data_IF_595715105224
#
_entry.id   IF_595715105224
#
_cell.length_a   1.000
_cell.length_b   1.000
_cell.length_c   1.000
_cell.angle_alpha   90.00
_cell.angle_beta   90.00
_cell.angle_gamma   90.00
#
_symmetry.space_group_name_H-M   'P 1'
#
loop_
_entity.id
_entity.type
_entity.pdbx_description
1 polymer ?
#
# COMPACT_ATOMS: atom_id res chain seq x y z
N UNK A 1 9.86 1.60 4.84
CA UNK A 1 10.13 2.71 5.53
C UNK A 1 9.09 3.41 5.26
N UNK A 2 7.95 3.64 6.33
CA UNK A 2 5.91 3.97 6.24
C UNK A 2 6.36 5.22 6.24
N UNK A 3 7.16 5.98 7.22
CA UNK A 3 7.14 7.46 7.50
C UNK A 3 8.34 8.05 6.54
N UNK A 4 9.31 7.37 6.01
CA UNK A 4 10.10 8.08 5.03
C UNK A 4 11.46 8.43 6.15
N UNK A 5 11.72 8.18 7.12
CA UNK A 5 12.81 8.64 7.57
C UNK A 5 13.74 7.48 7.71
N UNK A 6 14.18 6.68 6.85
CA UNK A 6 15.45 5.59 6.44
C UNK A 6 16.05 4.38 7.66
N UNK A 7 14.51 4.15 8.24
CA UNK A 7 14.68 3.28 8.72
C UNK A 7 13.15 2.21 8.33
N UNK A 8 13.64 0.83 8.94
CA UNK A 8 12.95 -0.56 8.72
C UNK A 8 12.02 -0.37 9.16
N UNK A 9 10.17 0.26 8.88
CA UNK A 9 9.10 -0.26 10.15
C UNK A 9 8.79 -1.71 9.99
N UNK A 10 7.80 -1.64 11.27
CA UNK A 10 7.23 -2.97 11.29
C UNK A 10 5.47 -2.74 10.68
N UNK A 11 4.98 -3.69 9.46
CA UNK A 11 3.63 -3.84 9.69
C UNK A 11 2.95 -4.66 10.06
N UNK A 12 1.69 -4.83 10.77
CA UNK A 12 1.04 -5.94 11.09
C UNK A 12 -0.45 -5.48 10.75
N UNK A 13 -1.09 -6.62 10.50
CA UNK A 13 -2.48 -6.84 9.98
C UNK A 13 -2.80 -7.65 10.99
N UNK A 14 -4.20 -7.41 11.34
CA UNK A 14 -4.80 -8.11 12.42
C UNK A 14 -6.05 -9.37 11.83
N UNK A 15 -6.83 -9.83 12.68
CA UNK A 15 -8.00 -10.95 11.96
C UNK A 15 -9.03 -9.91 11.37
N UNK A 16 -8.87 -8.85 12.06
CA UNK A 16 -10.13 -8.23 11.36
C UNK A 16 -9.57 -7.21 9.62
N UNK A 17 -8.29 -7.15 9.71
CA UNK A 17 -7.56 -6.57 8.69
C UNK A 17 -7.65 -4.65 8.93
N UNK A 18 -7.45 -4.43 10.24
CA UNK A 18 -6.57 -3.40 10.27
C UNK A 18 -5.66 -3.56 10.28
N UNK A 19 -4.77 -2.48 9.55
CA UNK A 19 -3.62 -2.15 9.34
C UNK A 19 -2.62 -1.46 10.37
N UNK A 20 -1.73 -2.08 11.28
CA UNK A 20 -1.14 -1.44 12.34
C UNK A 20 0.10 -1.27 12.00
N UNK A 21 0.84 -0.22 12.37
CA UNK A 21 2.60 0.54 11.91
C UNK A 21 3.23 0.40 12.81
N UNK A 22 4.26 -0.17 13.23
CA UNK A 22 5.35 0.29 14.38
C UNK A 22 6.23 1.16 13.65
N UNK A 23 6.43 2.29 14.32
CA UNK A 23 7.59 3.27 13.43
C UNK A 23 9.04 2.82 14.21
N UNK A 24 10.01 2.60 13.58
CA UNK A 24 11.31 2.04 13.98
C UNK A 24 12.10 3.26 14.48
N UNK A 25 12.75 3.25 15.67
CA UNK A 25 13.41 4.48 16.71
C UNK A 25 14.98 4.17 16.08
N UNK A 26 15.56 2.87 15.29
CA UNK A 26 16.48 2.51 14.63
C UNK A 26 17.03 1.25 15.39
N UNK A 27 16.89 1.48 17.21
CA UNK A 27 17.04 0.39 17.93
C UNK A 27 16.04 -0.07 18.84
N UNK A 28 14.60 0.26 18.79
CA UNK A 28 13.24 -0.26 19.09
C UNK A 28 12.27 0.24 18.29
N UNK A 29 11.04 -0.77 18.57
CA UNK A 29 9.72 -0.15 17.85
C UNK A 29 9.09 0.23 18.99
N UNK A 30 8.07 1.47 18.16
CA UNK A 30 7.66 2.20 18.79
C UNK A 30 6.05 1.39 19.06
N UNK A 31 5.42 1.98 20.26
CA UNK A 31 3.79 1.57 19.78
C UNK A 31 3.00 1.37 18.60
N UNK A 32 2.21 0.40 18.49
CA UNK A 32 1.50 -0.21 17.23
C UNK A 32 0.75 1.08 17.02
N UNK A 33 0.94 1.56 15.86
CA UNK A 33 -0.65 3.27 15.82
C UNK A 33 -1.51 2.21 14.60
N UNK A 34 -2.69 2.47 14.78
CA UNK A 34 -3.47 1.91 13.42
C UNK A 34 -3.58 3.15 12.38
N UNK A 35 -3.06 2.67 11.50
CA UNK A 35 -2.92 3.57 9.80
C UNK A 35 -3.80 3.53 9.17
N UNK A 36 -4.70 2.32 8.84
CA UNK A 36 -6.20 1.95 8.28
C UNK A 36 -6.89 0.56 8.40
N UNK A 37 -7.74 0.16 7.41
CA UNK A 37 -7.65 -0.90 7.68
C UNK A 37 -8.11 -1.29 5.62
N UNK A 38 -7.86 -2.84 5.50
CA UNK A 38 -7.89 -3.00 4.16
C UNK A 38 -9.03 -3.85 3.56
N UNK A 39 -9.29 -4.24 2.33
CA UNK A 39 -10.53 -5.20 2.05
C UNK A 39 -10.33 -6.47 2.11
N UNK A 40 -11.16 -7.52 2.55
CA UNK A 40 -10.79 -8.80 2.90
C UNK A 40 -10.60 -9.54 1.38
N UNK A 41 -10.94 -8.69 0.39
CA UNK A 41 -10.34 -9.59 -1.28
C UNK A 41 -9.66 -9.17 -1.57
N UNK A 42 -8.65 -8.61 -1.01
CA UNK A 42 -6.85 -8.41 -1.17
C UNK A 42 -5.73 -9.20 -0.60
N UNK A 43 -4.85 -9.59 -1.11
CA UNK A 43 -3.39 -9.25 -0.55
C UNK A 43 -2.59 -8.91 -0.86
N UNK A 44 -1.82 -8.19 0.21
CA UNK A 44 -0.74 -7.58 -0.11
C UNK A 44 0.61 -8.46 -0.33
N UNK A 45 0.93 -7.96 -1.12
CA UNK A 45 2.27 -8.72 -1.84
C UNK A 45 3.46 -8.05 -2.14
N UNK A 46 3.78 -6.86 -1.33
CA UNK A 46 5.06 -5.79 -1.10
C UNK A 46 5.00 -4.46 -0.20
N UNK A 47 6.36 -3.99 -0.63
CA UNK A 47 6.24 -2.99 -0.37
C UNK A 47 6.81 -1.64 -1.02
N UNK A 48 6.91 -0.59 -1.23
CA UNK A 48 7.64 0.30 -2.02
C UNK A 48 7.22 1.58 -2.56
N UNK A 49 7.88 2.94 -2.18
CA UNK A 49 7.77 4.21 -3.16
C UNK A 49 7.18 3.84 -3.92
N UNK A 50 5.95 4.15 -4.80
CA UNK A 50 5.11 3.81 -5.77
C UNK A 50 4.90 5.48 -6.50
N UNK A 51 4.62 6.31 -5.29
CA UNK A 51 4.65 7.94 -5.45
C UNK A 51 5.20 9.12 -5.73
N UNK A 52 6.66 8.43 -4.78
CA UNK A 52 7.45 9.54 -4.99
C UNK A 52 7.26 10.27 -4.22
N UNK A 53 7.56 9.92 -2.88
CA UNK A 53 7.09 10.78 -1.56
C UNK A 53 7.96 10.38 -0.64
N UNK A 54 8.90 9.27 -1.16
CA UNK A 54 10.14 8.73 -0.25
C UNK A 54 9.61 8.17 0.80
N UNK A 55 8.44 7.29 1.15
CA UNK A 55 7.58 6.59 1.96
C UNK A 55 7.26 5.28 1.34
N UNK A 56 7.48 4.23 2.05
CA UNK A 56 6.84 2.78 1.32
C UNK A 56 5.31 3.07 1.17
N UNK A 57 4.69 2.59 0.34
CA UNK A 57 3.54 2.13 -0.32
C UNK A 57 3.01 0.65 0.00
N UNK A 58 1.50 -0.11 0.41
CA UNK A 58 1.45 -1.03 0.45
C UNK A 58 0.83 -1.70 -0.86
N UNK A 59 1.39 -2.39 -1.44
CA UNK A 59 1.52 -3.02 -3.11
C UNK A 59 0.47 -4.80 -2.64
N UNK A 60 -0.94 -4.54 -3.47
CA UNK A 60 -1.98 -5.21 -3.12
C UNK A 60 -2.11 -6.02 -4.42
N UNK A 61 -2.60 -7.54 -4.60
CA UNK A 61 -3.58 -7.94 -5.55
C UNK A 61 -4.89 -8.22 -4.82
N UNK A 62 -5.56 -8.32 -5.99
CA UNK A 62 -7.23 -9.01 -5.92
C UNK A 62 -7.22 -10.41 -5.84
N UNK A 63 -7.65 -10.99 -5.16
CA UNK A 63 -8.06 -12.25 -5.32
C UNK A 63 -9.29 -12.56 -6.04
N UNK A 64 -9.94 -11.67 -6.13
CA UNK A 64 -11.55 -11.76 -7.25
C UNK A 64 -10.87 -11.05 -8.70
N UNK A 65 -10.03 -10.59 -9.12
CA UNK A 65 -9.40 -10.30 -10.31
C UNK A 65 -8.21 -9.77 -10.55
N UNK A 66 -7.67 -10.14 -11.91
CA UNK A 66 -6.06 -9.95 -12.44
C UNK A 66 -5.42 -8.84 -11.57
N UNK A 67 -6.14 -8.00 -10.83
CA UNK A 67 -5.60 -6.25 -10.94
C UNK A 67 -4.77 -6.40 -9.69
N UNK A 68 -3.49 -5.53 -9.71
CA UNK A 68 -3.03 -5.02 -8.67
C UNK A 68 -2.88 -3.40 -7.92
N UNK A 69 -2.78 -2.82 -7.22
CA UNK A 69 -2.81 -1.20 -7.02
C UNK A 69 -2.26 -1.65 -5.65
N UNK A 70 -1.89 0.12 -4.84
CA UNK A 70 -1.40 0.30 -4.18
C UNK A 70 -2.37 1.27 -2.93
N UNK A 71 -1.71 1.03 -1.75
CA UNK A 71 -2.26 1.82 -0.83
C UNK A 71 -0.65 2.95 -0.19
N UNK A 72 -1.26 4.09 -0.52
CA UNK A 72 -0.60 5.23 -0.39
C UNK A 72 -0.47 5.78 0.87
N UNK A 73 0.77 5.43 1.24
CA UNK A 73 1.74 6.09 2.86
C UNK A 73 1.22 7.89 2.62
N UNK A 74 0.72 8.41 3.72
CA UNK A 74 1.05 9.46 3.74
C UNK A 74 2.47 10.11 4.79
N UNK A 75 2.65 9.16 5.11
CA UNK A 75 3.88 8.96 6.54
C UNK A 75 2.73 9.12 7.81
N UNK A 76 2.00 8.85 7.74
CA UNK A 76 1.03 8.57 9.26
C UNK A 76 -0.19 8.04 8.66
N UNK A 77 -0.82 7.98 7.70
CA UNK A 77 -1.75 6.60 7.47
C UNK A 77 -1.47 5.77 6.62
N UNK A 78 -1.89 4.78 5.83
CA UNK A 78 -2.90 4.78 4.38
C UNK A 78 -3.36 4.94 3.84
N UNK A 79 -3.69 6.11 3.09
CA UNK A 79 -4.91 6.16 2.35
C UNK A 79 -5.39 5.44 0.98
N UNK A 80 -6.41 4.49 1.35
CA UNK A 80 -6.92 3.47 0.31
C UNK A 80 -7.61 4.45 -0.85
N UNK A 81 -6.12 4.77 -2.06
CA UNK A 81 -6.87 5.48 -3.12
C UNK A 81 -8.06 4.85 -3.13
N UNK A 82 -9.26 5.62 -3.62
CA UNK A 82 -10.57 5.12 -4.33
C UNK A 82 -10.25 4.26 -5.53
N UNK A 83 -10.60 3.37 -5.34
CA UNK A 83 -10.20 2.16 -6.04
C UNK A 83 -9.52 2.32 -7.22
N UNK A 84 -8.33 2.54 -7.36
CA UNK A 84 -7.25 2.82 -8.71
C UNK A 84 -7.35 1.55 -9.40
N UNK A 85 -8.00 0.92 -10.00
CA UNK A 85 -7.90 0.12 -11.02
C UNK A 85 -6.69 0.36 -12.05
N UNK A 86 -5.56 -0.42 -11.65
CA UNK A 86 -4.45 -0.36 -12.61
C UNK A 86 -4.69 -1.54 -13.47
N UNK A 87 -5.50 -1.24 -14.48
CA UNK A 87 -5.41 -2.99 -15.44
C UNK A 87 -4.33 -3.37 -15.71
N UNK A 88 -3.30 -4.14 -15.61
CA UNK A 88 -2.70 -4.79 -16.13
C UNK A 88 -3.35 -5.49 -17.25
N UNK A 89 -3.04 -5.31 -18.41
CA UNK A 89 -3.08 -6.59 -19.91
C UNK A 89 -1.73 -7.02 -20.09
N UNK A 90 -1.58 -8.35 -20.06
CA UNK A 90 0.54 -8.35 -20.47
C UNK A 90 -0.17 -9.12 -22.02
N UNK A 91 -0.29 -7.99 -23.19
CA UNK A 91 0.43 -8.71 -23.78
C UNK A 91 1.72 -7.74 -24.92
N UNK A 92 2.83 -8.77 -25.66
CA UNK A 92 3.50 -8.47 -25.56
C UNK A 92 3.84 -7.34 -26.44
N UNK A 93 4.55 -6.03 -26.17
CA UNK A 93 4.96 -4.62 -26.76
C UNK A 93 3.72 -3.87 -26.67
N UNK A 94 3.36 -3.01 -25.97
CA UNK A 94 3.32 -1.55 -25.80
C UNK A 94 2.50 -0.90 -24.86
N UNK A 95 3.36 0.26 -24.52
CA UNK A 95 3.19 1.36 -23.53
C UNK A 95 1.95 1.94 -22.75
N UNK A 96 2.55 2.22 -21.86
CA UNK A 96 1.47 2.72 -20.34
C UNK A 96 0.67 3.77 -20.50
N UNK A 97 -0.49 3.23 -20.12
CA UNK A 97 -1.51 4.00 -19.73
C UNK A 97 -2.02 4.47 -18.01
N UNK A 98 -1.26 5.39 -17.81
CA UNK A 98 -2.33 5.87 -16.41
C UNK A 98 -3.23 6.57 -17.01
N UNK A 99 -4.60 5.96 -16.02
CA UNK A 99 -5.77 6.70 -16.32
C UNK A 99 -6.45 6.03 -14.77
N UNK A 100 -6.64 7.70 -14.21
CA UNK A 100 -7.36 7.82 -12.85
C UNK A 100 -8.83 7.53 -13.38
N UNK A 101 -9.61 6.49 -12.75
CA UNK A 101 -10.72 6.54 -13.14
C UNK A 101 -11.75 6.89 -11.45
N UNK A 102 -12.11 8.19 -11.38
CA UNK A 102 -12.80 8.60 -10.56
C UNK A 102 -14.06 8.20 -10.73
N UNK A 103 -14.43 7.28 -10.11
CA UNK A 103 -16.25 7.32 -10.40
C UNK A 103 -16.69 8.23 -9.64
N UNK A 104 -17.90 9.24 -9.84
CA UNK A 104 -18.74 10.16 -9.11
C UNK A 104 -19.36 9.05 -8.14
#
# INVERSE_FOLDING_TARGET
DFNGDGKDDLLVINSLRDVYVKLSTGDSMEAPVRWGSIGTNIRIIGVGDRDGNGADDLIYASLASRVWGYLQSDKTTFTPLPLSYSVYIPHAGAEYFIGEAIFS
#
